data_IF_177632997710
#
_entry.id   IF_177632997710
#
_cell.length_a   1.000
_cell.length_b   1.000
_cell.length_c   1.000
_cell.angle_alpha   90.00
_cell.angle_beta   90.00
_cell.angle_gamma   90.00
#
_symmetry.space_group_name_H-M   'P 1'
#
loop_
_entity.id
_entity.type
_entity.pdbx_description
1 polymer ?
#
# COMPACT_ATOMS: atom_id res chain seq x y z
N UNK A 1 -32.46 -15.03 29.91
CA UNK A 1 -30.57 -15.19 30.44
C UNK A 1 -29.80 -16.24 29.60
N UNK A 2 -30.20 -17.59 29.90
CA UNK A 2 -29.58 -19.13 29.67
C UNK A 2 -29.15 -18.96 28.00
N UNK A 3 -29.98 -18.26 26.82
CA UNK A 3 -30.03 -18.31 25.79
C UNK A 3 -29.15 -17.18 25.31
N UNK A 4 -28.67 -16.04 25.69
CA UNK A 4 -27.73 -15.15 25.66
C UNK A 4 -26.70 -15.92 26.31
N UNK A 5 -25.90 -16.83 27.05
CA UNK A 5 -24.93 -17.17 27.51
C UNK A 5 -24.62 -17.45 26.50
N UNK A 6 -25.20 -18.81 26.20
CA UNK A 6 -24.64 -20.04 25.27
C UNK A 6 -24.46 -19.40 23.75
N UNK A 7 -25.22 -18.11 23.30
CA UNK A 7 -25.04 -17.65 22.37
C UNK A 7 -23.80 -16.89 22.10
N UNK A 8 -23.37 -16.24 23.03
CA UNK A 8 -22.10 -15.47 23.64
C UNK A 8 -20.86 -16.67 23.80
N UNK A 9 -20.68 -17.26 24.57
CA UNK A 9 -20.01 -18.83 24.34
C UNK A 9 -19.85 -19.20 22.99
N UNK A 10 -20.67 -19.40 22.27
CA UNK A 10 -20.40 -20.15 20.97
C UNK A 10 -20.49 -19.42 19.97
N UNK A 11 -20.11 -18.05 19.85
CA UNK A 11 -19.65 -17.06 19.54
C UNK A 11 -18.16 -16.98 19.65
N UNK A 12 -17.74 -16.87 20.95
CA UNK A 12 -16.64 -16.88 21.45
C UNK A 12 -15.76 -17.70 21.19
N UNK A 13 -16.29 -19.02 21.00
CA UNK A 13 -15.36 -20.53 20.57
C UNK A 13 -15.58 -20.89 18.69
N UNK A 14 -16.08 -19.96 18.23
CA UNK A 14 -16.19 -19.94 16.76
C UNK A 14 -15.14 -18.61 16.83
N UNK A 15 -14.49 -17.35 16.98
CA UNK A 15 -14.13 -16.29 16.85
C UNK A 15 -12.39 -17.18 17.30
N UNK A 16 -12.64 -18.00 18.30
CA UNK A 16 -11.17 -18.60 18.83
C UNK A 16 -10.75 -19.55 17.72
N UNK A 17 -11.66 -20.55 17.42
CA UNK A 17 -11.30 -21.48 16.23
C UNK A 17 -10.96 -20.69 15.26
N UNK A 18 -11.68 -19.49 14.74
CA UNK A 18 -11.27 -18.79 13.89
C UNK A 18 -9.33 -18.32 13.69
N UNK A 19 -9.11 -18.09 14.82
CA UNK A 19 -8.20 -17.20 15.23
C UNK A 19 -7.19 -18.19 15.11
N UNK A 20 -7.27 -19.57 15.41
CA UNK A 20 -6.55 -20.28 15.58
C UNK A 20 -6.22 -21.05 13.80
N UNK A 21 -6.93 -21.10 13.01
CA UNK A 21 -6.61 -21.47 11.36
C UNK A 21 -6.05 -19.83 11.45
N UNK A 22 -6.27 -18.97 11.48
CA UNK A 22 -5.41 -17.58 10.72
C UNK A 22 -4.10 -17.72 11.58
N UNK A 23 -3.78 -17.88 12.82
CA UNK A 23 -2.69 -17.72 13.05
C UNK A 23 -1.90 -18.99 12.86
N UNK A 24 -2.12 -20.18 12.52
CA UNK A 24 -1.38 -21.36 12.00
C UNK A 24 -0.43 -21.34 11.20
N UNK A 25 -0.95 -20.90 9.63
CA UNK A 25 0.92 -20.67 8.84
C UNK A 25 1.78 -19.47 9.48
N UNK A 26 1.20 -18.38 10.16
CA UNK A 26 2.03 -18.20 11.04
C UNK A 26 3.33 -18.31 11.83
N UNK A 27 2.80 -19.13 12.82
CA UNK A 27 3.30 -19.90 13.92
C UNK A 27 4.35 -21.16 13.20
N UNK A 28 3.34 -21.84 12.03
CA UNK A 28 4.13 -22.71 11.26
C UNK A 28 5.49 -22.39 10.77
N UNK A 29 5.73 -21.10 10.52
CA UNK A 29 6.67 -20.01 9.78
C UNK A 29 7.16 -19.82 10.70
N UNK A 30 7.06 -19.17 11.93
CA UNK A 30 8.20 -19.11 12.85
C UNK A 30 9.23 -20.25 13.70
N UNK A 31 7.96 -21.32 13.76
CA UNK A 31 8.50 -22.76 13.67
C UNK A 31 9.26 -23.30 13.21
N UNK A 32 9.19 -23.25 11.97
CA UNK A 32 9.97 -23.50 10.97
C UNK A 32 11.48 -23.09 10.61
N UNK A 33 11.51 -21.44 11.24
CA UNK A 33 12.59 -20.77 10.54
C UNK A 33 13.22 -20.73 11.53
N UNK A 34 13.02 -21.72 13.27
CA UNK A 34 14.16 -22.01 14.12
C UNK A 34 14.30 -23.40 13.89
N UNK A 35 14.02 -24.06 12.94
CA UNK A 35 14.48 -25.33 13.04
C UNK A 35 15.85 -25.88 12.45
N UNK A 36 16.39 -26.97 12.66
CA UNK A 36 17.79 -27.21 11.68
C UNK A 36 19.30 -26.30 12.64
N UNK A 37 19.25 -25.37 12.35
CA UNK A 37 20.55 -24.60 13.26
C UNK A 37 19.83 -23.31 13.56
N UNK A 38 18.85 -23.45 14.31
CA UNK A 38 18.01 -22.76 15.14
C UNK A 38 18.04 -20.96 14.69
N UNK A 39 18.74 -19.81 15.53
CA UNK A 39 19.37 -18.70 15.50
C UNK A 39 20.42 -18.72 14.58
N UNK A 40 21.23 -19.25 14.50
CA UNK A 40 22.15 -18.90 13.14
C UNK A 40 21.28 -19.30 11.78
N UNK A 41 20.70 -19.93 11.54
CA UNK A 41 19.42 -19.40 9.94
C UNK A 41 19.45 -17.76 10.00
N UNK A 42 18.69 -17.15 11.24
CA UNK A 42 18.75 -15.59 10.73
C UNK A 42 20.17 -15.03 10.71
N UNK A 43 21.33 -15.51 11.34
CA UNK A 43 22.73 -14.67 10.80
C UNK A 43 23.12 -15.03 9.66
N UNK A 44 22.94 -16.50 9.48
CA UNK A 44 23.35 -16.85 7.63
C UNK A 44 22.58 -16.06 6.98
N UNK A 45 21.04 -15.66 7.09
CA UNK A 45 20.25 -14.47 6.52
C UNK A 45 21.26 -13.16 6.12
N UNK A 46 21.16 -12.30 7.40
CA UNK A 46 22.07 -11.39 7.62
C UNK A 46 23.87 -11.78 6.93
N UNK A 47 24.46 -12.88 6.64
CA UNK A 47 25.59 -12.69 6.31
C UNK A 47 25.76 -12.82 5.04
N UNK A 48 24.52 -12.93 4.49
CA UNK A 48 24.56 -13.62 3.07
C UNK A 48 23.95 -11.90 2.23
N UNK A 49 22.69 -11.31 2.63
CA UNK A 49 22.08 -10.29 2.55
C UNK A 49 22.34 -8.74 3.65
N UNK A 50 23.45 -7.94 2.45
CA UNK A 50 22.96 -6.69 3.30
C UNK A 50 21.58 -5.75 3.46
N UNK A 51 21.06 -6.08 4.53
CA UNK A 51 19.26 -5.90 4.46
C UNK A 51 19.17 -4.19 4.29
N UNK A 52 19.91 -3.35 4.65
CA UNK A 52 19.79 -2.35 4.98
C UNK A 52 19.20 -1.40 4.10
N UNK A 53 20.06 -1.42 2.72
CA UNK A 53 19.52 -0.48 1.76
C UNK A 53 18.22 -0.83 1.07
N UNK A 54 17.58 -2.67 1.16
CA UNK A 54 16.71 -2.86 0.66
C UNK A 54 15.77 -1.92 1.57
N UNK A 55 15.88 -2.37 3.04
CA UNK A 55 15.09 -1.54 3.56
C UNK A 55 14.63 0.28 3.37
N UNK A 56 16.25 0.51 3.36
CA UNK A 56 16.00 2.14 3.49
C UNK A 56 15.21 2.59 1.46
N UNK A 57 15.34 1.67 0.85
CA UNK A 57 14.99 1.68 -0.54
C UNK A 57 13.30 1.72 -0.56
N UNK A 58 12.76 0.71 0.34
CA UNK A 58 11.43 0.64 0.74
C UNK A 58 10.56 1.68 1.27
N UNK A 59 11.30 2.05 2.44
CA UNK A 59 11.01 3.64 3.08
C UNK A 59 11.35 4.22 2.42
N UNK A 60 11.60 5.07 1.41
CA UNK A 60 11.89 6.09 0.37
C UNK A 60 10.86 5.76 -0.48
N UNK A 61 10.69 4.48 -1.29
CA UNK A 61 9.49 4.13 -2.11
C UNK A 61 7.90 4.39 -1.78
N UNK A 62 8.02 3.64 -0.27
CA UNK A 62 6.47 3.90 0.31
C UNK A 62 6.60 5.34 0.80
N UNK A 63 7.15 5.89 1.55
CA UNK A 63 7.56 7.07 1.74
C UNK A 63 7.00 8.72 0.25
N UNK A 64 7.64 8.22 -0.68
CA UNK A 64 7.70 9.18 -2.03
C UNK A 64 6.13 9.00 -2.49
N UNK A 65 5.46 7.46 -2.69
CA UNK A 65 4.32 6.79 -2.76
C UNK A 65 3.22 8.19 -2.01
N UNK A 66 3.22 7.78 -0.40
CA UNK A 66 2.42 8.15 0.50
C UNK A 66 2.17 9.62 -0.16
N UNK A 67 3.36 10.53 -0.06
CA UNK A 67 3.14 11.93 -0.47
C UNK A 67 2.65 12.07 -1.44
N UNK A 68 3.03 11.47 -2.36
CA UNK A 68 2.21 11.59 -4.08
C UNK A 68 0.54 11.22 -4.09
N UNK A 69 0.24 10.27 -3.39
CA UNK A 69 -0.94 9.71 -3.13
C UNK A 69 -1.83 10.46 -2.71
N UNK A 70 -1.53 10.87 -0.95
CA UNK A 70 -2.81 11.80 -0.62
C UNK A 70 -2.49 12.70 -0.83
N UNK A 71 -1.77 13.78 -1.48
CA UNK A 71 -1.85 15.02 -2.24
C UNK A 71 -2.62 15.06 -2.66
N UNK A 72 -2.62 14.03 -4.42
CA UNK A 72 -3.11 14.42 -5.47
C UNK A 72 -4.45 13.37 -5.12
N UNK A 73 -4.76 12.43 -4.75
CA UNK A 73 -5.90 12.13 -4.16
C UNK A 73 -7.04 13.22 -2.87
N UNK A 74 -6.25 13.41 -2.25
CA UNK A 74 -7.03 14.81 -1.50
C UNK A 74 -7.46 15.72 -2.22
N UNK A 75 -6.65 16.38 -3.04
CA UNK A 75 -7.04 17.67 -3.99
C UNK A 75 -7.64 17.34 -5.10
N UNK A 76 -7.70 16.12 -5.44
CA UNK A 76 -8.77 15.77 -6.22
C UNK A 76 -9.71 14.78 -6.07
N UNK A 77 -10.35 14.37 -4.83
CA UNK A 77 -11.54 14.52 -4.01
C UNK A 77 -11.88 15.73 -3.91
N UNK A 78 -11.45 16.61 -3.18
CA UNK A 78 -12.44 17.74 -2.80
C UNK A 78 -12.74 18.53 -4.13
N UNK A 79 -11.79 18.45 -5.26
CA UNK A 79 -12.75 18.74 -6.82
C UNK A 79 -13.37 18.31 -7.24
N UNK A 80 -13.58 16.80 -7.26
CA UNK A 80 -14.78 15.94 -7.59
C UNK A 80 -15.63 16.26 -6.75
N UNK A 81 -16.05 16.34 -5.33
CA UNK A 81 -16.54 16.29 -4.79
C UNK A 81 -17.17 17.77 -4.51
N UNK A 82 -16.61 18.78 -4.10
CA UNK A 82 -17.52 20.10 -3.77
C UNK A 82 -17.08 21.24 -4.91
N UNK A 83 -16.40 21.12 -5.99
CA UNK A 83 -16.36 22.04 -6.48
C UNK A 83 -17.17 21.66 -8.33
N UNK A 84 -17.77 22.68 -8.67
CA UNK A 84 -18.23 22.57 -10.22
C UNK A 84 -17.43 22.72 -11.01
N UNK A 85 -16.90 22.03 -12.41
CA UNK A 85 -16.57 21.85 -13.31
C UNK A 85 -16.99 21.32 -14.54
N UNK A 86 -16.52 21.93 -15.86
CA UNK A 86 -17.18 21.19 -16.89
C UNK A 86 -16.50 19.66 -16.90
N UNK A 87 -17.58 18.78 -17.04
CA UNK A 87 -17.29 17.16 -17.63
C UNK A 87 -16.87 16.79 -16.38
N UNK A 88 -17.13 16.94 -15.00
CA UNK A 88 -16.80 16.87 -13.73
C UNK A 88 -17.12 15.04 -13.62
N UNK A 89 -18.29 14.51 -13.88
CA UNK A 89 -18.97 13.50 -13.82
C UNK A 89 -18.01 12.51 -15.00
N UNK A 90 -17.98 12.63 -16.53
CA UNK A 90 -17.25 12.09 -17.49
C UNK A 90 -15.81 11.63 -16.65
N UNK A 91 -14.89 12.50 -16.15
CA UNK A 91 -13.82 12.77 -16.02
C UNK A 91 -13.69 11.79 -14.83
N UNK A 92 -14.77 11.65 -14.01
CA UNK A 92 -14.76 10.82 -12.61
C UNK A 92 -14.73 9.32 -13.27
N UNK A 93 -15.85 9.24 -13.52
CA UNK A 93 -16.11 8.11 -14.23
C UNK A 93 -14.71 6.97 -14.99
N UNK A 94 -14.30 8.31 -16.06
CA UNK A 94 -12.75 7.85 -16.76
C UNK A 94 -11.77 7.16 -16.08
N UNK A 95 -11.71 8.19 -14.95
CA UNK A 95 -10.59 7.49 -13.90
C UNK A 95 -11.22 6.35 -13.10
N UNK A 96 -12.38 5.84 -12.90
CA UNK A 96 -12.86 5.05 -12.04
C UNK A 96 -12.91 3.52 -13.17
N UNK A 97 -12.84 3.63 -14.51
CA UNK A 97 -13.01 2.57 -15.22
C UNK A 97 -11.07 2.38 -15.64
N UNK A 98 -10.40 3.17 -15.05
CA UNK A 98 -9.12 2.75 -15.19
C UNK A 98 -8.58 1.89 -14.11
N UNK A 99 -9.47 1.55 -12.73
CA UNK A 99 -9.23 0.76 -11.44
C UNK A 99 -10.02 -0.71 -12.22
N UNK A 100 -10.20 -1.10 -13.47
CA UNK A 100 -11.23 -2.31 -13.61
C UNK A 100 -9.83 -3.16 -14.47
N UNK A 101 -8.73 -2.39 -14.81
CA UNK A 101 -8.02 -2.65 -15.58
C UNK A 101 -6.99 -3.38 -14.62
N UNK A 102 -6.71 -4.88 -14.70
CA UNK A 102 -5.61 -5.57 -14.13
C UNK A 102 -4.48 -4.96 -13.79
N UNK A 103 -3.81 -5.00 -12.65
CA UNK A 103 -2.33 -4.23 -12.17
C UNK A 103 -1.48 -5.06 -13.40
N UNK A 104 -1.38 -6.51 -13.69
CA UNK A 104 -0.21 -7.16 -13.79
C UNK A 104 -0.65 -6.77 -15.42
N UNK A 105 -1.71 -6.82 -16.09
CA UNK A 105 -1.74 -6.36 -17.52
C UNK A 105 -0.82 -4.56 -17.83
N UNK A 106 -0.58 -3.75 -16.95
CA UNK A 106 -0.02 -2.79 -16.87
C UNK A 106 1.38 -2.73 -16.44
N UNK A 107 2.23 -3.71 -16.18
CA UNK A 107 3.12 -4.02 -15.63
C UNK A 107 4.40 -3.63 -17.06
N UNK A 108 3.94 -4.49 -18.35
CA UNK A 108 4.80 -4.23 -19.67
C UNK A 108 4.81 -2.92 -19.73
N UNK A 109 3.56 -2.04 -20.03
CA UNK A 109 3.59 -0.75 -20.70
C UNK A 109 4.20 0.28 -19.92
N UNK A 110 4.19 0.20 -18.15
CA UNK A 110 4.74 1.09 -17.13
C UNK A 110 5.87 0.80 -17.51
N UNK A 111 6.24 -0.55 -17.76
CA UNK A 111 7.83 -0.57 -18.05
C UNK A 111 8.46 0.33 -19.04
N UNK A 112 7.73 0.06 -20.02
CA UNK A 112 8.23 0.81 -21.36
C UNK A 112 8.56 2.30 -21.09
N UNK A 113 7.11 2.89 -20.32
CA UNK A 113 7.06 4.51 -19.73
C UNK A 113 8.70 4.65 -18.99
N UNK A 114 9.01 4.03 -18.30
CA UNK A 114 9.76 3.98 -16.54
C UNK A 114 11.33 3.97 -17.64
N UNK A 115 11.53 3.35 -18.75
CA UNK A 115 12.85 2.80 -19.45
C UNK A 115 12.72 3.74 -20.05
N UNK A 116 11.63 4.74 -21.11
CA UNK A 116 11.86 5.64 -22.21
C UNK A 116 12.12 6.80 -21.31
N UNK A 117 11.55 7.08 -20.19
CA UNK A 117 12.08 8.14 -19.25
C UNK A 117 13.33 8.39 -18.66
N UNK A 118 14.39 7.14 -18.46
CA UNK A 118 15.42 6.77 -18.27
C UNK A 118 15.39 6.96 -16.42
N UNK A 119 14.27 6.29 -16.02
CA UNK A 119 14.36 6.65 -14.18
C UNK A 119 14.60 5.02 -13.75
N UNK A 120 14.47 4.10 -15.06
CA UNK A 120 14.76 2.43 -14.41
C UNK A 120 16.12 2.20 -12.92
N UNK A 121 16.13 1.28 -12.49
CA UNK A 121 16.99 1.22 -11.75
C UNK A 121 17.12 2.33 -10.61
N UNK A 122 16.18 3.00 -10.45
CA UNK A 122 15.55 4.03 -9.35
C UNK A 122 14.44 3.91 -8.21
N UNK A 123 14.53 4.94 -6.95
CA UNK A 123 13.17 4.22 -6.24
C UNK A 123 12.26 5.24 -7.30
N UNK A 124 12.19 5.86 -8.28
CA UNK A 124 11.59 7.02 -8.90
C UNK A 124 10.92 5.97 -9.69
N UNK A 125 11.54 4.45 -10.44
CA UNK A 125 10.45 3.86 -11.09
C UNK A 125 9.36 2.96 -10.74
N UNK A 126 9.80 2.86 -9.19
CA UNK A 126 8.60 2.56 -8.36
C UNK A 126 7.54 3.30 -8.09
N UNK A 127 7.67 4.54 -7.60
CA UNK A 127 7.59 5.77 -6.88
C UNK A 127 6.26 6.24 -7.33
N UNK A 128 6.42 6.56 -9.04
CA UNK A 128 5.42 6.97 -9.93
C UNK A 128 4.38 6.08 -10.16
N UNK A 129 4.62 4.60 -10.77
CA UNK A 129 3.79 3.69 -11.50
C UNK A 129 3.01 3.15 -9.95
N UNK A 130 3.37 2.97 -8.75
CA UNK A 130 2.42 2.75 -7.59
C UNK A 130 1.16 3.88 -7.27
N UNK A 131 2.31 5.28 -7.30
CA UNK A 131 1.49 6.79 -6.94
C UNK A 131 -0.27 6.53 -8.01
N UNK A 132 0.28 6.19 -9.05
CA UNK A 132 -0.90 5.85 -10.27
C UNK A 132 -1.76 5.32 -9.48
N UNK A 133 -1.43 4.32 -9.69
CA UNK A 133 -1.79 2.97 -9.31
C UNK A 133 -2.69 2.58 -8.42
N UNK A 134 -2.57 3.47 -7.20
CA UNK A 134 -3.59 4.04 -5.92
C UNK A 134 -4.15 5.31 -6.11
N UNK A 135 -4.14 5.70 -7.03
CA UNK A 135 -4.71 7.30 -6.65
C UNK A 135 -6.18 7.21 -7.35
N UNK A 136 -6.65 6.49 -8.13
CA UNK A 136 -8.07 6.46 -8.69
C UNK A 136 -8.95 5.89 -7.63
N UNK A 137 -8.28 4.98 -6.89
CA UNK A 137 -8.95 4.18 -5.60
C UNK A 137 -8.99 5.38 -4.54
N UNK A 138 -7.71 5.78 -4.05
CA UNK A 138 -8.08 6.23 -2.82
C UNK A 138 -8.78 7.91 -3.29
N UNK A 139 -8.81 8.38 -4.32
CA UNK A 139 -9.69 9.41 -4.68
C UNK A 139 -10.62 9.07 -4.64
N UNK A 140 -11.80 7.83 -4.84
CA UNK A 140 -12.89 7.58 -4.89
C UNK A 140 -12.95 7.24 -3.11
N UNK A 141 -12.37 7.17 -2.32
CA UNK A 141 -12.53 6.88 -1.42
C UNK A 141 -12.49 8.23 -0.62
N UNK A 142 -11.65 9.10 -1.10
CA UNK A 142 -11.56 10.27 0.44
C UNK A 142 -12.97 10.90 -0.60
N UNK A 143 -13.24 11.07 -1.87
CA UNK A 143 -14.40 12.16 -2.37
C UNK A 143 -15.64 11.28 -1.38
N UNK A 144 -16.00 10.26 -1.64
CA UNK A 144 -17.05 9.83 -0.59
C UNK A 144 -17.18 10.66 0.91
N UNK A 145 -15.80 10.18 1.26
CA UNK A 145 -15.50 11.34 2.66
C UNK A 145 -16.33 12.63 2.54
N UNK A 146 -15.10 13.15 1.67
CA UNK A 146 -16.02 14.68 1.68
C UNK A 146 -17.74 14.89 1.17
N UNK A 147 -18.25 14.10 0.44
CA UNK A 147 -19.67 13.66 -0.09
C UNK A 147 -20.28 13.83 1.09
N UNK A 148 -19.86 13.34 2.32
CA UNK A 148 -20.50 12.90 3.63
C UNK A 148 -20.57 14.13 4.41
N UNK A 149 -20.14 15.01 4.13
CA UNK A 149 -19.66 16.25 4.96
C UNK A 149 -20.80 17.89 4.53
N UNK A 150 -21.36 18.06 5.82
CA UNK A 150 -22.70 19.33 5.49
C UNK A 150 -21.73 20.13 3.71
N UNK A 151 -22.44 20.77 3.15
CA UNK A 151 -22.18 22.34 2.20
C UNK A 151 -22.45 23.28 2.93
N UNK A 152 -23.01 23.13 4.11
CA UNK A 152 -23.05 24.64 5.27
C UNK A 152 -21.82 24.78 5.76
N UNK A 153 -20.85 24.10 5.62
CA UNK A 153 -19.24 24.22 6.49
C UNK A 153 -18.60 25.08 5.16
N UNK A 154 -18.51 25.11 4.46
CA UNK A 154 -17.98 25.76 2.42
C UNK A 154 -18.62 27.13 2.81
N UNK A 155 -20.51 26.98 2.60
CA UNK A 155 -20.82 28.25 2.53
C UNK A 155 -20.19 29.28 3.76
N UNK A 156 -20.40 29.27 5.11
CA UNK A 156 -20.00 29.54 6.15
C UNK A 156 -18.49 30.39 6.02
N UNK A 157 -17.88 29.57 5.49
CA UNK A 157 -16.44 30.25 5.36
C UNK A 157 -15.96 30.72 4.00
N UNK A 158 -17.12 30.79 3.50
CA UNK A 158 -17.72 31.51 2.08
C UNK A 158 -17.77 32.92 2.27
N UNK A 159 -18.56 32.92 3.47
CA UNK A 159 -19.22 34.37 3.81
C UNK A 159 -18.54 35.36 4.42
N UNK A 160 -17.61 34.57 5.34
CA UNK A 160 -16.08 34.95 6.04
C UNK A 160 -14.83 35.21 5.55
N UNK A 161 -15.31 35.09 3.63
CA UNK A 161 -13.78 35.56 2.46
C UNK A 161 -13.20 34.60 2.73
N UNK A 162 -13.13 32.99 2.99
CA UNK A 162 -12.26 32.35 2.42
C UNK A 162 -12.15 31.76 0.76
N UNK A 163 -11.40 32.25 0.17
CA UNK A 163 -11.00 31.16 -1.16
C UNK A 163 -10.89 29.81 -0.51
N UNK A 164 -10.91 28.78 -1.98
CA UNK A 164 -11.13 27.54 -2.07
C UNK A 164 -9.71 26.85 -1.76
N UNK A 165 -8.79 27.42 -1.15
CA UNK A 165 -7.53 26.82 -1.15
C UNK A 165 -7.49 26.82 0.33
N UNK A 166 -8.15 28.05 1.00
CA UNK A 166 -7.94 27.79 2.43
C UNK A 166 -9.42 27.05 2.52
N UNK A 167 -10.37 27.20 2.29
CA UNK A 167 -11.30 25.88 2.89
C UNK A 167 -10.92 24.49 2.75
N UNK A 168 -10.08 24.22 1.59
CA UNK A 168 -9.81 22.89 1.57
C UNK A 168 -8.41 22.94 2.80
N UNK A 169 -7.17 23.43 2.95
CA UNK A 169 -6.49 23.39 4.06
C UNK A 169 -7.19 23.36 5.62
N UNK A 170 -7.65 24.16 5.41
CA UNK A 170 -8.24 24.88 7.18
C UNK A 170 -9.51 23.74 7.71
N UNK A 171 -10.13 23.87 6.42
CA UNK A 171 -11.23 23.07 6.95
C UNK A 171 -11.82 21.76 6.70
N UNK A 172 -11.60 21.78 5.45
CA UNK A 172 -12.10 20.03 4.62
C UNK A 172 -10.92 19.01 4.99
N UNK A 173 -9.58 19.51 5.04
CA UNK A 173 -8.80 18.52 5.71
C UNK A 173 -8.16 18.06 7.12
N UNK A 174 -8.59 19.07 7.97
CA UNK A 174 -8.38 18.31 9.30
C UNK A 174 -9.40 17.45 9.94
N UNK A 175 -11.17 17.63 9.23
CA UNK A 175 -12.06 17.02 9.52
C UNK A 175 -11.96 15.55 8.78
N UNK A 176 -11.17 15.59 7.42
CA UNK A 176 -10.76 14.64 6.44
C UNK A 176 -10.00 13.73 7.15
N UNK A 177 -8.92 13.84 8.33
CA UNK A 177 -7.96 13.04 8.92
C UNK A 177 -8.50 11.59 8.77
N UNK A 178 -9.27 11.33 9.80
CA UNK A 178 -9.60 9.61 9.35
C UNK A 178 -9.69 9.23 8.30
N UNK A 179 -10.64 9.71 7.05
CA UNK A 179 -10.21 9.09 5.79
C UNK A 179 -9.07 9.04 5.18
N UNK A 180 -8.33 10.02 5.52
CA UNK A 180 -6.82 10.35 5.03
C UNK A 180 -5.76 9.37 5.79
N UNK A 181 -6.33 8.92 7.15
CA UNK A 181 -5.72 7.69 7.83
C UNK A 181 -5.39 6.86 6.57
N UNK A 182 -7.26 6.29 6.59
CA UNK A 182 -7.41 4.82 5.54
C UNK A 182 -6.56 4.73 4.68
N UNK A 183 -5.95 6.64 3.67
CA UNK A 183 -5.44 6.10 2.43
C UNK A 183 -4.03 6.15 2.39
N UNK A 184 -3.47 6.50 3.94
CA UNK A 184 -2.08 6.25 3.77
C UNK A 184 -1.77 4.78 4.55
N UNK A 185 -3.18 3.95 4.92
CA UNK A 185 -2.44 3.27 5.51
C UNK A 185 -3.06 1.54 4.51
N UNK A 186 -3.62 2.08 3.31
CA UNK A 186 -3.99 1.63 2.30
C UNK A 186 -3.37 1.50 1.50
N UNK A 187 -2.45 2.31 1.28
CA UNK A 187 -0.99 3.55 0.20
C UNK A 187 -0.29 2.52 0.76
N UNK A 188 -0.03 2.70 1.79
CA UNK A 188 1.74 1.79 2.48
C UNK A 188 1.68 0.61 2.77
N UNK A 189 0.21 -0.16 2.88
CA UNK A 189 0.45 -1.64 2.38
C UNK A 189 0.52 -2.43 1.24
N UNK A 190 -0.24 -1.28 0.50
CA UNK A 190 0.09 -1.64 -1.31
C UNK A 190 1.52 -1.20 -1.75
N UNK A 191 1.83 -0.58 -1.40
CA UNK A 191 3.57 -0.24 -1.88
C UNK A 191 4.60 -1.22 -1.32
N UNK A 192 4.40 -1.62 0.30
CA UNK A 192 4.97 -2.49 0.79
C UNK A 192 5.45 -3.42 0.37
N UNK A 193 4.37 -4.58 0.15
CA UNK A 193 3.91 -5.39 -0.40
C UNK A 193 3.73 -5.89 -1.48
N UNK A 194 4.34 -5.02 -2.52
CA UNK A 194 3.98 -4.47 -4.11
C UNK A 194 5.94 -5.68 -4.30
N UNK A 195 5.94 -6.48 -4.86
CA UNK A 195 6.54 -7.44 -5.40
C UNK A 195 6.89 -7.49 -6.56
N UNK A 196 6.15 -7.77 -7.81
CA UNK A 196 6.01 -7.72 -9.46
C UNK A 196 6.77 -6.82 -10.22
N UNK A 197 6.36 -5.45 -9.95
CA UNK A 197 7.39 -4.45 -10.55
C UNK A 197 8.47 -4.40 -9.91
N UNK A 198 8.70 -4.36 -8.38
CA UNK A 198 9.97 -4.17 -8.12
C UNK A 198 11.05 -5.43 -8.65
N UNK A 199 10.53 -6.49 -8.87
CA UNK A 199 11.59 -7.46 -9.23
C UNK A 199 12.11 -6.77 -11.30
N UNK A 200 10.77 -6.80 -11.82
CA UNK A 200 11.23 -6.22 -13.16
C UNK A 200 11.37 -4.78 -13.20
N UNK A 201 11.24 -3.67 -12.15
CA UNK A 201 12.13 -2.02 -13.03
C UNK A 201 13.54 -2.04 -12.69
N UNK A 202 13.60 -2.75 -11.42
CA UNK A 202 15.27 -2.85 -10.69
C UNK A 202 15.83 -4.23 -10.46
N UNK A 203 16.87 -3.65 -11.56
CA UNK A 203 17.33 -4.72 -11.78
C UNK A 203 18.99 -4.89 -10.76
N UNK A 204 19.00 -3.83 -10.13
CA UNK A 204 20.57 -3.52 -8.89
C UNK A 204 19.92 -4.17 -7.44
N UNK A 205 20.45 -5.15 -7.66
CA UNK A 205 20.35 -6.03 -5.65
C UNK A 205 20.29 -5.27 -4.59
N UNK A 206 21.08 -4.50 -4.78
CA UNK A 206 21.11 -3.20 -3.67
C UNK A 206 19.66 -2.17 -3.64
N UNK A 207 19.37 -1.72 -4.83
CA UNK A 207 18.06 -0.96 -4.53
C UNK A 207 16.58 -1.71 -4.55
N UNK A 208 16.83 -2.69 -4.69
CA UNK A 208 15.04 -3.52 -4.62
C UNK A 208 15.01 -3.21 -3.37
N UNK A 209 13.61 -3.03 -3.40
CA UNK A 209 12.67 -2.80 -1.73
C UNK A 209 13.24 -4.66 -1.12
N UNK A 210 12.62 -4.43 0.35
CA UNK A 210 13.09 -5.32 1.12
C UNK A 210 11.79 -6.71 0.50
N UNK A 211 10.65 -6.37 0.17
CA UNK A 211 10.10 -7.46 -0.44
C UNK A 211 10.19 -8.32 -1.60
N UNK A 212 11.29 -8.06 -2.24
CA UNK A 212 11.97 -8.85 -2.84
C UNK A 212 12.88 -9.52 -2.31
N UNK A 213 13.74 -9.80 -1.03
CA UNK A 213 14.32 -9.74 -0.45
C UNK A 213 14.63 -11.50 -0.41
N UNK A 214 13.09 -11.91 0.48
CA UNK A 214 13.17 -13.47 0.29
C UNK A 214 13.14 -14.38 -0.80
N UNK A 215 13.36 -13.12 -2.08
CA UNK A 215 12.75 -14.52 -2.76
C UNK A 215 14.27 -14.97 -3.71
N UNK A 216 15.47 -13.92 -3.06
CA UNK A 216 16.86 -14.27 -3.01
C UNK A 216 17.44 -15.76 -2.49
N UNK A 217 16.49 -16.21 -1.10
CA UNK A 217 16.83 -17.15 -0.89
C UNK A 217 15.65 -18.65 -1.79
N UNK A 218 15.23 -18.42 -1.83
CA UNK A 218 14.03 -19.45 -2.87
C UNK A 218 14.67 -19.82 -4.30
N UNK A 219 15.46 -18.32 -4.81
CA UNK A 219 15.76 -18.91 -6.00
C UNK A 219 17.07 -19.63 -5.93
N UNK A 220 18.05 -19.15 -4.96
CA UNK A 220 19.15 -20.10 -5.29
C UNK A 220 19.02 -21.26 -4.67
N UNK A 221 17.90 -22.21 -4.29
CA UNK A 221 17.51 -23.61 -3.44
C UNK A 221 17.66 -24.38 -4.95
N UNK A 222 17.53 -24.26 -6.06
CA UNK A 222 17.89 -25.00 -7.24
C UNK A 222 19.29 -25.46 -7.66
N UNK A 223 20.41 -24.41 -7.25
CA UNK A 223 21.43 -24.88 -7.29
C UNK A 223 22.63 -25.31 -6.34
N UNK A 224 22.40 -24.28 -5.31
CA UNK A 224 23.29 -24.60 -3.73
C UNK A 224 22.32 -23.84 -2.67
N UNK A 225 21.31 -24.90 -2.87
CA UNK A 225 19.98 -24.05 -2.22
C UNK A 225 20.54 -23.79 -0.49
N UNK A 226 20.02 -22.51 -0.13
CA UNK A 226 19.74 -23.18 1.33
C UNK A 226 18.85 -23.76 2.19
N UNK A 227 19.01 -24.11 3.62
CA UNK A 227 17.81 -25.05 3.89
C UNK A 227 16.91 -24.12 3.99
N UNK A 228 15.33 -24.95 3.98
CA UNK A 228 14.31 -24.62 3.87
C UNK A 228 14.12 -23.89 5.27
N UNK A 229 14.72 -23.72 5.83
CA UNK A 229 14.73 -23.17 7.76
C UNK A 229 15.05 -21.66 7.46
N UNK A 230 15.96 -21.73 6.64
CA UNK A 230 16.50 -20.15 6.46
C UNK A 230 15.91 -19.68 4.95
N UNK A 231 15.20 -20.35 4.18
CA UNK A 231 14.39 -19.61 3.76
C UNK A 231 13.18 -18.95 4.66
N UNK A 232 12.69 -19.71 5.67
CA UNK A 232 11.64 -19.32 6.68
C UNK A 232 11.94 -18.32 7.68
N UNK A 233 13.56 -17.97 7.43
CA UNK A 233 13.75 -16.62 8.55
C UNK A 233 14.33 -15.49 7.68
N UNK A 234 14.36 -15.51 6.69
CA UNK A 234 14.45 -14.56 5.54
C UNK A 234 13.05 -14.10 5.16
#
# INVERSE_FOLDING_TARGET
>A
MRKSLLFKITGQLICLAATAVFLFPLVLMVIRSFQGSGINNYVQVFKTVNLAPNFLTSIAVVFGTLVIVSAVAAMAAFAFSKLDFPFKKAIYYMLLTGMMIPTSALIFPLFQIVKGLKINNTPFSLIFPYATLNCCFNLMVLKNYFDALPNELMESARIDGAGKGRIFTSIMMPIAVPGLAFVLIQTFLSAWNELQMAMIFINDTSLQPISVVPLRFTQTAGVQGFPLEVMYAA
#
